data_IF_706560595624
#
_entry.id   IF_706560595624
#
_cell.length_a   1.000
_cell.length_b   1.000
_cell.length_c   1.000
_cell.angle_alpha   90.00
_cell.angle_beta   90.00
_cell.angle_gamma   90.00
#
_symmetry.space_group_name_H-M   'P 1'
#
loop_
_entity.id
_entity.type
_entity.pdbx_description
1 polymer ?
#
# COMPACT_ATOMS: atom_id res chain seq x y z
N UNK A 1 -45.55 -8.46 -4.36
CA UNK A 1 -44.91 -8.78 -5.31
C UNK A 1 -43.36 -9.51 -4.93
N UNK A 2 -42.78 -9.01 -3.89
CA UNK A 2 -41.66 -9.53 -3.56
C UNK A 2 -41.46 -10.80 -3.15
N UNK A 3 -42.84 -11.18 -2.46
CA UNK A 3 -43.04 -12.80 -2.42
C UNK A 3 -42.96 -13.88 -3.26
N UNK A 4 -44.16 -13.24 -4.36
CA UNK A 4 -43.97 -13.87 -5.29
C UNK A 4 -42.79 -14.38 -6.09
N UNK A 5 -42.10 -13.26 -6.12
CA UNK A 5 -40.80 -13.30 -6.83
C UNK A 5 -39.61 -14.38 -6.37
N UNK A 6 -39.77 -13.82 -4.83
CA UNK A 6 -39.03 -14.79 -4.22
C UNK A 6 -39.23 -16.66 -4.40
N UNK A 7 -40.58 -16.77 -4.31
CA UNK A 7 -41.04 -18.42 -4.49
C UNK A 7 -40.90 -18.68 -5.71
N UNK A 8 -41.17 -17.43 -6.70
CA UNK A 8 -40.77 -18.40 -8.31
C UNK A 8 -39.37 -18.58 -8.45
N UNK A 9 -38.18 -18.05 -7.89
CA UNK A 9 -37.04 -18.04 -7.37
C UNK A 9 -36.56 -19.31 -6.61
N UNK A 10 -37.20 -20.47 -5.66
CA UNK A 10 -36.71 -20.73 -4.69
C UNK A 10 -36.39 -20.17 -3.39
N UNK A 11 -36.40 -19.14 -3.06
CA UNK A 11 -35.80 -18.17 -2.07
C UNK A 11 -37.06 -18.12 -0.89
N UNK A 12 -36.81 -18.00 0.15
CA UNK A 12 -37.56 -17.45 1.34
C UNK A 12 -37.49 -15.94 1.53
N UNK A 13 -38.84 -14.94 1.49
CA UNK A 13 -38.50 -13.66 1.53
C UNK A 13 -37.72 -13.39 2.89
N UNK A 14 -37.45 -14.23 4.13
CA UNK A 14 -36.14 -14.20 4.99
C UNK A 14 -34.97 -13.93 4.13
N UNK A 15 -34.41 -14.98 3.69
CA UNK A 15 -33.64 -15.22 2.33
C UNK A 15 -33.21 -13.86 1.97
N UNK A 16 -33.92 -13.11 1.29
CA UNK A 16 -33.90 -12.03 0.52
C UNK A 16 -33.42 -10.46 1.46
N UNK A 17 -34.35 -10.82 2.40
CA UNK A 17 -34.04 -9.21 3.47
C UNK A 17 -33.03 -9.59 4.32
N UNK A 18 -32.27 -10.98 4.72
CA UNK A 18 -31.16 -11.34 5.13
C UNK A 18 -29.87 -10.94 4.44
N UNK A 19 -29.89 -11.34 3.16
CA UNK A 19 -29.25 -11.17 2.07
C UNK A 19 -28.82 -9.46 1.76
N UNK A 20 -30.01 -8.95 1.80
CA UNK A 20 -29.86 -7.03 1.23
C UNK A 20 -29.69 -6.52 2.44
N UNK A 21 -29.69 -7.01 4.41
CA UNK A 21 -29.03 -6.30 5.08
C UNK A 21 -27.23 -6.30 5.00
N UNK A 22 -27.13 -8.03 4.99
CA UNK A 22 -25.57 -8.19 4.68
C UNK A 22 -24.71 -7.62 3.60
N UNK A 23 -25.35 -6.99 2.60
CA UNK A 23 -25.22 -6.07 1.21
C UNK A 23 -25.10 -4.89 2.10
N UNK A 24 -26.24 -4.22 2.58
CA UNK A 24 -26.00 -2.73 2.90
C UNK A 24 -24.78 -2.77 4.16
N UNK A 25 -24.96 -3.50 4.86
CA UNK A 25 -23.61 -3.43 6.17
C UNK A 25 -21.90 -3.72 5.65
N UNK A 26 -22.06 -4.36 4.06
CA UNK A 26 -20.84 -4.55 4.05
C UNK A 26 -20.42 -3.14 2.96
N UNK A 27 -21.12 -2.71 2.43
CA UNK A 27 -21.07 -1.66 1.83
C UNK A 27 -20.92 -0.10 3.05
N UNK A 28 -21.34 -0.10 3.59
CA UNK A 28 -20.86 0.61 4.49
C UNK A 28 -19.90 0.59 5.73
N UNK A 29 -19.24 -0.78 6.10
CA UNK A 29 -17.80 -1.37 6.00
C UNK A 29 -17.01 -0.93 4.93
N UNK A 30 -17.10 -0.94 3.83
CA UNK A 30 -16.25 -0.86 2.49
C UNK A 30 -16.09 1.05 2.40
N UNK A 31 -17.26 1.61 2.77
CA UNK A 31 -16.94 3.27 2.15
C UNK A 31 -16.47 3.93 3.76
N UNK A 32 -16.87 3.47 5.11
CA UNK A 32 -15.79 3.98 5.90
C UNK A 32 -14.56 3.46 5.95
N UNK A 33 -13.91 2.13 5.63
CA UNK A 33 -12.55 2.18 5.23
C UNK A 33 -11.98 2.75 4.26
N UNK A 34 -12.48 2.96 2.96
CA UNK A 34 -11.86 3.54 2.10
C UNK A 34 -12.02 5.41 2.29
N UNK A 35 -13.21 5.70 3.32
CA UNK A 35 -12.79 7.02 3.78
C UNK A 35 -11.58 7.45 5.14
N UNK A 36 -10.99 6.45 5.72
CA UNK A 36 -10.05 6.29 6.53
C UNK A 36 -8.88 6.07 5.62
N UNK A 37 -9.08 5.20 4.41
CA UNK A 37 -7.78 5.30 3.34
C UNK A 37 -7.56 6.49 2.73
N UNK A 38 -8.07 7.34 2.57
CA UNK A 38 -8.30 8.46 1.83
C UNK A 38 -7.76 9.35 2.91
N UNK A 39 -8.29 9.84 3.99
CA UNK A 39 -7.69 10.51 5.16
C UNK A 39 -6.09 10.04 5.53
N UNK A 40 -5.54 8.78 5.71
CA UNK A 40 -4.29 8.36 5.55
C UNK A 40 -2.95 8.42 4.65
N UNK A 41 -4.05 8.60 3.40
CA UNK A 41 -3.12 9.41 1.78
C UNK A 41 -3.37 10.38 1.54
N UNK A 42 -4.11 11.59 2.48
CA UNK A 42 -3.62 13.41 2.48
C UNK A 42 -2.05 13.51 2.78
N UNK A 43 -1.77 12.87 4.17
CA UNK A 43 -0.26 12.92 4.04
C UNK A 43 0.47 11.70 3.83
N UNK A 44 0.38 10.78 2.97
CA UNK A 44 1.22 10.10 2.72
C UNK A 44 0.64 9.42 1.51
N UNK A 45 0.32 10.10 0.45
CA UNK A 45 -0.16 9.40 -1.05
C UNK A 45 0.14 8.62 -1.29
N UNK A 46 1.75 8.01 -1.32
CA UNK A 46 2.21 7.43 -2.14
C UNK A 46 1.92 5.66 -0.63
N UNK A 47 1.23 5.66 0.27
CA UNK A 47 1.24 4.25 1.13
C UNK A 47 0.54 3.33 0.53
N UNK A 48 1.02 2.05 0.74
CA UNK A 48 1.14 1.10 -0.13
C UNK A 48 0.34 -0.18 0.97
N UNK A 49 -0.18 -1.12 0.24
CA UNK A 49 -1.74 -1.89 0.99
C UNK A 49 -0.99 -2.70 2.02
N UNK A 50 0.00 -2.90 2.37
CA UNK A 50 0.71 -3.54 3.35
C UNK A 50 0.95 -2.77 4.38
N UNK A 51 1.67 -1.47 4.22
CA UNK A 51 1.35 -0.45 5.41
C UNK A 51 0.10 -0.03 5.64
N UNK A 52 -1.25 0.03 4.83
CA UNK A 52 -2.42 0.48 4.96
C UNK A 52 -3.27 -0.18 5.95
N UNK A 53 -2.56 -1.88 5.73
CA UNK A 53 -3.76 -2.87 6.44
C UNK A 53 -3.01 -2.62 7.71
N UNK A 54 -1.79 -2.57 7.43
CA UNK A 54 -0.74 -2.71 8.84
C UNK A 54 -1.17 -1.66 9.74
N UNK A 55 -1.61 0.03 9.49
CA UNK A 55 -1.92 0.99 10.17
C UNK A 55 -4.06 1.14 10.86
N UNK A 56 -4.25 0.46 10.18
CA UNK A 56 -5.76 -0.09 9.89
C UNK A 56 -6.06 -0.62 11.14
N UNK A 57 -5.51 -2.46 11.02
CA UNK A 57 -5.33 -3.40 12.20
C UNK A 57 -4.65 -2.48 13.59
N UNK A 58 -3.82 -2.29 13.45
CA UNK A 58 -3.27 -1.18 14.78
C UNK A 58 -4.43 0.15 15.73
N UNK A 59 -5.28 0.75 14.31
CA UNK A 59 -6.22 1.63 15.08
C UNK A 59 -7.25 0.59 15.19
N UNK A 60 -7.53 -0.73 15.36
CA UNK A 60 -8.53 -1.14 15.89
C UNK A 60 -9.69 -1.73 14.58
N UNK A 61 -9.08 -1.20 13.74
CA UNK A 61 -10.32 -1.98 12.75
C UNK A 61 -9.58 -3.18 11.87
N UNK A 62 -9.84 -4.22 12.50
CA UNK A 62 -9.59 -5.60 11.67
C UNK A 62 -10.04 -5.65 10.23
N UNK A 63 -9.46 -5.38 9.41
CA UNK A 63 -9.56 -5.99 8.13
C UNK A 63 -8.35 -6.88 7.66
N UNK A 64 -8.62 -8.00 6.61
CA UNK A 64 -8.04 -8.93 5.95
C UNK A 64 -7.17 -8.42 4.81
N UNK A 65 -5.93 -8.24 4.42
CA UNK A 65 -5.55 -7.90 3.58
C UNK A 65 -5.27 -7.69 2.66
N UNK A 66 -5.90 -9.14 2.13
CA UNK A 66 -6.22 -9.76 0.89
C UNK A 66 -7.48 -9.04 0.02
N UNK A 67 -8.68 -8.78 1.53
CA UNK A 67 -9.56 -8.05 0.73
C UNK A 67 -9.86 -6.78 1.06
N UNK A 68 -8.67 -6.21 1.79
CA UNK A 68 -7.93 -4.91 1.09
C UNK A 68 -7.52 -4.48 0.08
N UNK A 69 -6.49 -5.55 -0.18
CA UNK A 69 -5.91 -5.21 -1.69
C UNK A 69 -7.56 -5.45 -2.95
N UNK A 70 -8.58 -6.31 -2.61
CA UNK A 70 -9.17 -6.35 -4.25
C UNK A 70 -10.02 -4.92 -3.44
N UNK A 71 -10.62 -4.66 -2.28
CA UNK A 71 -11.32 -3.54 -1.86
C UNK A 71 -10.39 -1.75 -2.90
N UNK A 72 -9.29 -1.71 -2.68
CA UNK A 72 -8.36 -0.64 -3.31
C UNK A 72 -8.52 -0.85 -4.89
N UNK A 73 -8.25 -2.12 -4.79
CA UNK A 73 -7.99 -2.34 -6.88
C UNK A 73 -9.41 -2.22 -7.57
N UNK A 74 -10.74 -2.56 -7.30
CA UNK A 74 -11.96 -2.23 -7.52
C UNK A 74 -12.17 -0.64 -7.50
N UNK A 75 -11.88 0.07 -6.74
CA UNK A 75 -11.68 1.70 -6.64
C UNK A 75 -10.52 2.79 -7.53
N UNK A 76 -9.40 1.56 -8.06
CA UNK A 76 -8.30 2.00 -8.52
C UNK A 76 -7.25 2.88 -7.96
N UNK A 77 -7.35 2.41 -6.51
CA UNK A 77 -6.61 3.27 -5.27
C UNK A 77 -5.52 2.36 -4.86
N UNK A 78 -5.23 1.46 -5.88
CA UNK A 78 -3.47 0.79 -5.88
C UNK A 78 -2.57 1.65 -6.50
N UNK A 79 -1.69 1.90 -5.65
CA UNK A 79 -0.14 2.90 -5.99
C UNK A 79 -0.06 2.23 -7.06
N UNK A 80 0.46 2.73 -8.16
CA UNK A 80 1.03 2.75 -9.44
C UNK A 80 2.70 2.66 -9.19
N UNK A 81 3.04 1.99 -9.99
CA UNK A 81 4.83 1.98 -9.79
C UNK A 81 5.28 2.83 -10.91
N UNK A 82 6.13 3.75 -10.49
CA UNK A 82 6.98 4.53 -10.92
C UNK A 82 7.35 3.92 -12.30
N UNK A 83 7.24 4.13 -13.59
CA UNK A 83 8.27 3.83 -14.48
C UNK A 83 9.20 4.19 -14.76
N UNK A 84 9.57 5.66 -14.18
CA UNK A 84 10.70 5.84 -14.89
C UNK A 84 11.39 5.59 -13.85
N UNK A 85 12.89 5.28 -14.06
CA UNK A 85 14.04 4.49 -13.40
C UNK A 85 14.80 5.95 -13.57
N UNK A 86 15.21 7.31 -12.23
CA UNK A 86 16.05 7.53 -12.59
C UNK A 86 17.36 7.20 -12.85
N UNK A 87 18.55 7.43 -13.41
CA UNK A 87 20.00 7.01 -13.66
C UNK A 87 20.76 7.49 -13.09
N UNK A 88 21.14 7.35 -11.63
CA UNK A 88 21.52 8.22 -10.95
C UNK A 88 23.04 8.13 -10.79
N UNK A 89 23.56 7.00 -11.98
CA UNK A 89 24.95 6.55 -11.76
C UNK A 89 25.21 6.29 -13.37
N UNK A 90 25.68 7.66 -13.59
CA UNK A 90 26.65 6.96 -15.05
C UNK A 90 27.71 6.20 -15.01
N UNK A 91 27.74 4.67 -14.91
CA UNK A 91 29.05 4.13 -14.95
C UNK A 91 29.89 3.93 -16.08
N UNK A 92 29.36 4.49 -17.14
CA UNK A 92 30.63 4.51 -18.38
C UNK A 92 31.57 5.75 -18.80
N UNK A 93 31.69 6.65 -17.43
CA UNK A 93 32.40 7.80 -17.33
C UNK A 93 33.59 6.61 -16.81
N UNK A 94 34.97 7.06 -17.15
CA UNK A 94 36.20 6.75 -16.68
C UNK A 94 36.43 6.88 -15.25
N UNK A 95 36.75 5.65 -14.40
CA UNK A 95 36.78 5.52 -13.30
C UNK A 95 37.67 5.60 -12.37
N UNK A 96 38.83 6.18 -11.72
CA UNK A 96 39.38 6.23 -10.63
C UNK A 96 39.05 4.78 -10.08
N UNK A 97 39.63 3.28 -10.26
CA UNK A 97 39.29 2.61 -9.35
C UNK A 97 40.29 2.83 -8.21
N UNK A 98 39.75 3.52 -7.08
CA UNK A 98 40.32 3.39 -5.73
C UNK A 98 40.87 1.95 -5.05
N UNK A 99 42.11 1.33 -4.03
CA UNK A 99 41.79 0.34 -4.05
C UNK A 99 40.52 0.52 -2.03
N UNK A 100 40.13 -0.71 -2.51
CA UNK A 100 39.51 -1.08 -1.22
C UNK A 100 40.03 -1.03 -0.04
N UNK A 101 39.82 -0.14 0.91
CA UNK A 101 40.83 -0.31 2.31
C UNK A 101 40.22 -1.08 3.27
N UNK A 102 38.70 -1.62 2.92
CA UNK A 102 38.05 -2.05 4.33
C UNK A 102 37.97 -3.74 3.58
N UNK A 103 38.81 -4.22 2.96
CA UNK A 103 38.38 -5.29 2.19
C UNK A 103 39.77 -6.13 3.07
N UNK A 104 38.53 -6.95 4.02
CA UNK A 104 39.61 -8.04 5.14
C UNK A 104 39.84 -7.39 6.18
N UNK A 105 39.29 -6.40 6.68
CA UNK A 105 39.21 -5.60 7.81
C UNK A 105 38.27 -6.33 8.54
N UNK A 106 38.77 -6.82 9.73
CA UNK A 106 37.50 -7.07 10.90
C UNK A 106 37.03 -6.18 11.60
N UNK A 107 36.08 -5.33 11.52
CA UNK A 107 35.19 -4.59 12.56
C UNK A 107 34.89 -5.03 13.44
N UNK A 108 35.47 -4.25 14.98
CA UNK A 108 35.47 -4.87 16.27
C UNK A 108 34.48 -3.98 17.07
N UNK A 109 34.77 -2.80 16.79
CA UNK A 109 33.62 -1.74 17.99
C UNK A 109 33.37 -0.26 17.03
N UNK A 110 32.26 0.39 17.01
CA UNK A 110 31.55 1.27 16.57
C UNK A 110 33.18 2.41 16.53
N UNK A 111 33.19 3.49 15.44
CA UNK A 111 33.73 4.34 15.07
C UNK A 111 34.52 3.53 13.97
N UNK A 112 35.26 2.67 14.24
CA UNK A 112 36.45 2.03 13.10
C UNK A 112 36.34 2.38 11.78
N UNK A 113 34.61 2.28 11.11
CA UNK A 113 35.09 2.71 9.89
C UNK A 113 33.48 3.51 9.58
N UNK A 114 33.47 4.28 8.50
CA UNK A 114 32.48 4.53 8.05
C UNK A 114 32.49 5.15 6.24
N UNK A 115 30.83 4.90 6.53
CA UNK A 115 30.75 4.82 5.01
C UNK A 115 30.06 5.63 4.63
N UNK A 116 29.68 6.65 2.99
CA UNK A 116 29.20 7.41 3.35
C UNK A 116 28.42 7.06 1.91
N UNK A 117 27.46 7.98 1.21
CA UNK A 117 26.63 8.11 0.15
C UNK A 117 25.92 9.28 -0.44
N UNK A 118 26.38 9.80 -1.54
CA UNK A 118 25.20 10.93 -1.95
C UNK A 118 24.15 10.25 -2.66
N UNK A 119 22.66 10.71 -2.30
CA UNK A 119 21.48 10.68 -3.00
C UNK A 119 21.03 12.29 -3.17
N UNK A 120 20.68 12.10 -4.70
CA UNK A 120 20.17 12.99 -5.29
C UNK A 120 18.58 13.14 -4.77
N UNK A 121 17.84 14.07 -4.36
CA UNK A 121 16.17 14.10 -4.19
C UNK A 121 15.55 15.38 -5.03
N UNK A 122 14.94 15.04 -6.19
CA UNK A 122 14.53 16.02 -6.61
C UNK A 122 13.38 16.51 -6.45
N UNK A 123 13.54 17.87 -5.80
CA UNK A 123 11.77 18.38 -5.29
C UNK A 123 11.26 19.77 -5.88
N UNK A 124 10.14 20.11 -5.97
CA UNK A 124 9.59 20.99 -6.47
C UNK A 124 9.96 22.34 -6.90
N UNK A 125 11.72 22.41 -6.16
CA UNK A 125 11.98 23.62 -6.79
C UNK A 125 13.07 23.23 -7.54
N UNK A 126 13.86 22.05 -8.24
CA UNK A 126 14.99 21.50 -8.63
C UNK A 126 15.68 20.54 -7.68
N UNK A 127 16.97 20.46 -7.63
CA UNK A 127 17.65 19.32 -7.63
C UNK A 127 19.00 19.94 -6.38
#
# INVERSE_FOLDING_TARGET
MTEYLCTSLGYSKQAYYKSLRSCNDKEERERYVLSIVEELRRDLPRLGVYKLWRMLNDNGLPVGRDWLFRLLHRHDLLVKMKKYRVVTTDSRAWRHQYPNLVKGYCVERANQVWVSDITYLVTGKGV
#
